data_IF_880900565826
#
_entry.id   IF_880900565826
#
_cell.length_a   1.000
_cell.length_b   1.000
_cell.length_c   1.000
_cell.angle_alpha   90.00
_cell.angle_beta   90.00
_cell.angle_gamma   90.00
#
_symmetry.space_group_name_H-M   'P 1'
#
loop_
_entity.id
_entity.type
_entity.pdbx_description
1 polymer ?
#
# COMPACT_ATOMS: atom_id res chain seq x y z
N UNK A 1 -6.14 9.48 6.30
CA UNK A 1 -5.51 9.63 7.53
C UNK A 1 -4.69 8.02 7.83
N UNK A 2 -4.51 7.53 6.99
CA UNK A 2 -3.94 5.87 6.91
C UNK A 2 -2.14 5.99 7.04
N UNK A 3 -1.56 6.92 6.26
CA UNK A 3 -0.46 7.25 6.23
C UNK A 3 0.48 8.56 7.02
N UNK A 4 0.50 9.48 6.29
CA UNK A 4 1.23 10.86 6.85
C UNK A 4 0.26 11.72 7.75
N UNK A 5 -1.23 11.38 7.39
CA UNK A 5 -1.93 11.87 8.46
C UNK A 5 -1.88 11.28 9.79
N UNK A 6 -1.53 10.14 9.52
CA UNK A 6 -1.49 9.04 11.29
C UNK A 6 -0.43 9.70 11.84
N UNK A 7 0.69 9.75 10.62
CA UNK A 7 1.90 10.10 11.76
C UNK A 7 1.89 11.57 12.11
N UNK A 8 1.31 12.57 11.19
CA UNK A 8 0.70 13.76 12.09
C UNK A 8 0.18 13.71 13.25
N UNK A 9 -0.67 12.99 13.41
CA UNK A 9 -1.99 13.11 14.46
C UNK A 9 -0.64 12.76 15.85
N UNK A 10 0.65 11.40 15.27
CA UNK A 10 1.36 10.89 16.18
C UNK A 10 2.82 12.34 16.52
N UNK A 11 3.08 13.08 16.05
CA UNK A 11 3.90 14.17 15.96
C UNK A 11 5.26 13.42 15.22
N UNK A 12 4.93 12.14 14.85
CA UNK A 12 5.97 11.16 13.85
C UNK A 12 6.27 11.38 12.38
N UNK A 13 5.51 12.30 11.90
CA UNK A 13 5.59 13.21 10.46
C UNK A 13 6.90 13.18 9.91
N UNK A 14 8.28 13.61 10.59
CA UNK A 14 9.20 13.99 10.54
C UNK A 14 10.19 12.17 10.43
N UNK A 15 9.54 11.58 11.08
CA UNK A 15 9.83 10.11 10.62
C UNK A 15 9.77 9.36 9.57
N UNK A 16 8.82 9.28 9.34
CA UNK A 16 7.78 8.00 8.61
C UNK A 16 6.21 8.83 8.13
N UNK A 17 5.62 7.98 6.53
CA UNK A 17 4.21 8.29 6.54
C UNK A 17 4.44 9.01 4.76
N UNK A 18 5.52 9.14 4.32
CA UNK A 18 5.82 9.34 3.16
C UNK A 18 7.33 9.25 2.66
N UNK A 19 7.91 8.76 1.26
CA UNK A 19 8.94 8.81 0.94
C UNK A 19 9.57 9.69 0.24
N UNK A 20 9.75 10.79 1.48
CA UNK A 20 10.68 11.85 1.00
C UNK A 20 12.32 11.64 1.72
N UNK A 21 12.95 12.21 1.02
CA UNK A 21 14.49 11.85 1.51
C UNK A 21 15.06 11.88 2.94
N UNK A 22 15.51 11.05 3.60
CA UNK A 22 15.60 11.47 4.94
C UNK A 22 14.60 10.52 5.98
N UNK A 23 13.40 10.10 5.68
CA UNK A 23 12.48 8.73 6.24
C UNK A 23 12.82 7.63 6.56
N UNK A 24 12.03 7.45 7.64
CA UNK A 24 12.64 5.82 7.89
C UNK A 24 12.10 4.89 6.56
N UNK A 25 12.77 3.60 6.33
CA UNK A 25 11.81 2.91 5.27
C UNK A 25 10.78 2.16 5.75
N UNK A 26 9.63 2.62 6.24
CA UNK A 26 8.42 2.19 6.63
C UNK A 26 7.51 2.26 5.31
N UNK A 27 7.63 0.98 4.70
CA UNK A 27 6.50 0.72 3.84
C UNK A 27 6.06 -0.56 3.45
N UNK A 28 4.74 -0.74 3.36
CA UNK A 28 4.28 -2.06 1.87
C UNK A 28 4.12 -2.53 1.01
N UNK A 29 4.64 -3.04 0.11
CA UNK A 29 4.11 -3.60 -1.19
C UNK A 29 2.78 -4.07 -1.82
N UNK A 30 1.89 -3.44 -2.01
CA UNK A 30 0.45 -3.75 -2.61
C UNK A 30 0.61 -4.60 -3.76
N UNK A 31 -0.46 -5.70 -3.79
CA UNK A 31 -1.35 -6.40 -4.60
C UNK A 31 -2.52 -6.10 -5.11
N UNK A 32 -2.25 -5.38 -6.00
CA UNK A 32 -3.83 -4.64 -6.82
C UNK A 32 -5.07 -5.76 -6.95
N UNK A 33 -4.19 -6.37 -7.20
CA UNK A 33 -5.16 -7.91 -8.03
C UNK A 33 -5.04 -9.23 -7.25
N UNK A 34 -5.18 -8.86 -5.36
CA UNK A 34 -4.65 -10.12 -4.43
C UNK A 34 -5.82 -11.25 -4.44
N UNK A 35 -6.88 -10.62 -5.16
CA UNK A 35 -8.05 -11.74 -4.97
C UNK A 35 -8.61 -11.84 -6.45
N UNK A 36 -9.65 -12.72 -6.53
CA UNK A 36 -10.47 -12.87 -8.38
C UNK A 36 -11.13 -11.90 -8.18
N UNK A 37 -12.08 -11.35 -7.37
CA UNK A 37 -12.93 -10.09 -7.61
C UNK A 37 -12.28 -8.58 -7.56
N UNK A 38 -11.27 -8.51 -7.00
CA UNK A 38 -10.34 -7.48 -7.04
C UNK A 38 -9.77 -7.24 -8.19
N UNK A 39 -8.78 -8.38 -9.01
CA UNK A 39 -8.46 -8.94 -10.14
C UNK A 39 -9.62 -8.20 -11.50
N UNK A 40 -10.93 -8.90 -10.75
CA UNK A 40 -12.10 -8.54 -11.92
C UNK A 40 -12.48 -7.02 -12.05
N UNK A 41 -11.95 -6.48 -10.97
CA UNK A 41 -12.39 -4.65 -10.58
C UNK A 41 -10.99 -4.11 -10.84
N UNK A 42 -10.10 -3.95 -10.65
CA UNK A 42 -8.63 -3.10 -11.12
C UNK A 42 -8.35 -4.15 -12.41
N UNK A 43 -8.46 -4.42 -13.79
CA UNK A 43 -8.15 -5.11 -14.81
C UNK A 43 -6.44 -4.86 -14.90
N UNK A 44 -5.72 -4.14 -14.81
CA UNK A 44 -4.46 -3.58 -14.37
C UNK A 44 -3.83 -3.97 -13.03
N UNK A 45 -2.63 -4.36 -13.22
CA UNK A 45 -2.11 -4.25 -12.25
C UNK A 45 -0.96 -3.34 -11.74
N UNK A 46 -1.09 -2.18 -12.75
CA UNK A 46 -0.01 -1.04 -13.03
C UNK A 46 -1.24 0.03 -13.60
N UNK A 47 -1.91 0.70 -12.41
CA UNK A 47 -2.44 2.48 -13.32
C UNK A 47 -1.46 3.10 -13.67
N UNK A 48 -2.37 3.66 -14.54
CA UNK A 48 -1.37 4.27 -15.55
C UNK A 48 -2.15 5.91 -15.86
N UNK A 49 -2.74 5.51 -15.95
CA UNK A 49 -4.32 6.96 -15.19
C UNK A 49 -4.51 7.36 -13.68
N UNK A 50 -4.78 8.52 -13.72
CA UNK A 50 -5.20 9.19 -12.42
C UNK A 50 -7.02 8.26 -12.26
N UNK A 51 -7.62 8.16 -12.79
CA UNK A 51 -8.92 7.59 -12.64
C UNK A 51 -8.46 5.95 -12.45
N UNK A 52 -7.47 5.59 -13.23
CA UNK A 52 -7.17 4.22 -12.87
C UNK A 52 -6.89 4.14 -11.43
N UNK A 53 -5.81 4.79 -10.82
CA UNK A 53 -5.39 4.70 -9.58
C UNK A 53 -6.43 5.41 -8.97
N UNK A 54 -7.01 5.71 -8.96
CA UNK A 54 -8.34 6.68 -7.67
C UNK A 54 -9.16 4.90 -7.95
N UNK A 55 -9.39 4.20 -8.62
CA UNK A 55 -10.29 3.21 -8.53
C UNK A 55 -9.75 1.76 -7.97
N UNK A 56 -8.21 2.04 -8.47
CA UNK A 56 -7.12 0.85 -7.69
C UNK A 56 -7.22 1.23 -5.81
N UNK A 57 -7.46 2.13 -5.49
CA UNK A 57 -7.41 2.74 -4.36
C UNK A 57 -8.82 2.82 -3.25
N UNK A 58 -9.88 2.91 -4.64
CA UNK A 58 -10.83 2.84 -3.82
C UNK A 58 -10.98 1.03 -3.91
N UNK A 59 -10.63 0.05 -4.65
CA UNK A 59 -10.77 -0.84 -4.72
C UNK A 59 -10.34 -1.69 -3.12
N UNK A 60 -9.14 -0.96 -2.77
CA UNK A 60 -8.25 -1.61 -1.68
C UNK A 60 -8.94 -1.28 -0.91
N UNK A 61 -9.86 0.02 -0.42
CA UNK A 61 -10.35 0.47 0.56
C UNK A 61 -11.64 -0.47 1.20
N UNK A 62 -12.48 -0.91 0.03
CA UNK A 62 -13.40 -1.80 0.20
C UNK A 62 -13.30 -3.33 -0.01
N UNK A 63 -12.29 -3.59 -0.56
CA UNK A 63 -12.18 -4.86 -1.23
C UNK A 63 -10.98 -5.40 -0.19
N UNK A 64 -9.76 -4.63 0.10
CA UNK A 64 -8.61 -5.29 0.55
C UNK A 64 -8.88 -6.27 1.91
N UNK A 65 -8.06 -6.96 1.71
CA UNK A 65 -7.47 -7.47 3.18
C UNK A 65 -6.19 -7.81 3.21
N UNK A 66 -5.67 -8.84 3.87
CA UNK A 66 -4.22 -9.31 4.00
C UNK A 66 -3.80 -10.06 3.02
N UNK A 67 -4.10 -10.50 2.10
CA UNK A 67 -3.90 -10.62 1.32
C UNK A 67 -3.07 -9.51 0.60
N UNK A 68 -3.81 -8.45 0.06
CA UNK A 68 -3.40 -7.49 -0.51
C UNK A 68 -2.17 -6.76 -0.36
N UNK A 69 -1.41 -7.33 1.28
CA UNK A 69 0.02 -7.34 1.36
C UNK A 69 0.69 -8.20 0.86
N UNK A 70 1.89 -7.38 -0.18
CA UNK A 70 2.72 -8.36 -0.81
C UNK A 70 4.25 -8.82 0.07
N UNK A 71 4.57 -7.55 0.85
CA UNK A 71 5.64 -7.10 1.52
C UNK A 71 5.61 -6.25 2.58
N UNK A 72 6.19 -6.24 3.16
CA UNK A 72 5.90 -4.97 4.27
C UNK A 72 7.62 -5.22 4.50
N UNK A 73 7.89 -3.84 4.67
CA UNK A 73 9.63 -3.50 5.12
C UNK A 73 9.47 -2.17 6.49
N UNK A 74 10.28 -2.79 7.34
CA UNK A 74 10.48 -1.89 8.17
C UNK A 74 11.83 -1.35 8.59
N UNK A 75 12.23 -0.16 8.56
CA UNK A 75 13.45 0.30 8.36
C UNK A 75 14.35 -0.07 7.14
N UNK A 76 13.79 -0.34 5.68
CA UNK A 76 14.11 -0.50 4.68
C UNK A 76 14.89 -2.22 5.00
N UNK A 77 13.92 -2.96 5.96
CA UNK A 77 14.63 -4.79 5.97
C UNK A 77 13.01 -5.38 5.70
N UNK A 78 13.36 -6.48 5.18
CA UNK A 78 12.42 -7.28 4.85
C UNK A 78 11.42 -8.01 5.76
N UNK A 79 10.39 -7.86 6.67
CA UNK A 79 9.68 -7.91 7.47
C UNK A 79 8.88 -8.76 7.51
N UNK A 80 7.80 -8.95 6.14
CA UNK A 80 6.72 -9.59 5.79
C UNK A 80 7.02 -10.11 4.65
N UNK A 81 7.10 -11.34 3.85
CA UNK A 81 6.38 -11.70 2.49
C UNK A 81 5.71 -12.70 2.47
N UNK A 82 4.54 -12.38 1.23
CA UNK A 82 3.76 -13.24 1.18
C UNK A 82 4.10 -14.59 0.16
N UNK A 83 3.72 -15.81 1.28
CA UNK A 83 4.62 -16.78 0.53
C UNK A 83 3.78 -17.74 -0.31
N UNK A 84 2.68 -17.60 -0.64
CA UNK A 84 1.42 -18.18 -1.40
C UNK A 84 1.48 -17.09 -2.28
N UNK A 85 0.99 -17.64 -3.58
CA UNK A 85 0.35 -17.01 -4.86
C UNK A 85 -1.49 -16.38 -4.88
#
# INVERSE_FOLDING_TARGET
MATLGGAKALELQDYIGNFAVGKEADFIVLDLRATPLMAFRNPSPKPTTMEELADAVFTLMIMGDDRAIYATYIMGQLAHEKTYP
#
